data_IF_114926863565
#
_entry.id   IF_114926863565
#
_cell.length_a   1.000
_cell.length_b   1.000
_cell.length_c   1.000
_cell.angle_alpha   90.00
_cell.angle_beta   90.00
_cell.angle_gamma   90.00
#
_symmetry.space_group_name_H-M   'P 1'
#
loop_
_entity.id
_entity.type
_entity.pdbx_description
1 polymer ?
#
# COMPACT_ATOMS: atom_id res chain seq x y z
N UNK A 1 2.66 -2.79 50.19
CA UNK A 1 2.34 -4.18 49.53
C UNK A 1 1.36 -3.57 48.53
N UNK A 2 1.92 -3.37 46.92
CA UNK A 2 1.17 -3.14 45.95
C UNK A 2 0.41 -4.64 45.25
N UNK A 3 -0.82 -4.32 45.13
CA UNK A 3 -1.19 -5.92 44.80
C UNK A 3 -0.78 -5.29 43.34
N UNK A 4 -0.45 -6.55 42.55
CA UNK A 4 -0.15 -6.92 41.31
C UNK A 4 -1.61 -7.26 41.15
N UNK A 5 -2.29 -6.52 40.03
CA UNK A 5 -3.48 -7.11 39.18
C UNK A 5 -2.99 -7.68 38.12
N UNK A 6 -3.22 -9.60 38.13
CA UNK A 6 -3.12 -9.78 36.75
C UNK A 6 -4.26 -9.57 35.69
N UNK A 7 -3.61 -9.19 34.61
CA UNK A 7 -4.27 -8.40 33.36
C UNK A 7 -4.55 -10.30 33.20
N UNK A 8 -6.03 -10.80 33.54
CA UNK A 8 -6.15 -12.12 32.45
C UNK A 8 -6.38 -11.95 30.77
N UNK A 9 -5.99 -12.44 29.75
CA UNK A 9 -6.33 -12.25 28.73
C UNK A 9 -7.55 -12.61 28.70
N UNK A 10 -8.31 -11.38 28.34
CA UNK A 10 -9.39 -11.44 27.40
C UNK A 10 -9.07 -12.17 26.30
N UNK A 11 -10.41 -13.21 26.74
CA UNK A 11 -10.77 -13.97 24.99
C UNK A 11 -11.44 -13.33 24.16
N UNK A 12 -10.82 -13.03 23.47
CA UNK A 12 -11.84 -12.18 21.98
C UNK A 12 -12.66 -13.55 21.60
N UNK A 13 -13.60 -13.19 21.72
CA UNK A 13 -15.10 -14.31 21.39
C UNK A 13 -14.63 -14.72 20.13
N UNK A 14 -13.97 -16.05 19.49
CA UNK A 14 -13.59 -16.86 18.87
C UNK A 14 -14.80 -16.93 17.74
N UNK A 15 -15.32 -15.62 17.00
CA UNK A 15 -15.74 -15.58 15.70
C UNK A 15 -14.84 -15.50 14.59
N UNK A 16 -15.07 -16.66 13.53
CA UNK A 16 -14.24 -16.83 12.81
C UNK A 16 -13.56 -16.21 11.64
N UNK A 17 -12.44 -16.65 11.68
CA UNK A 17 -11.65 -15.86 10.84
C UNK A 17 -12.65 -15.65 9.09
N UNK A 18 -13.59 -16.71 8.96
CA UNK A 18 -14.37 -15.93 7.62
C UNK A 18 -15.00 -15.12 7.64
N UNK A 19 -15.95 -15.02 8.73
CA UNK A 19 -16.74 -14.25 9.50
C UNK A 19 -16.51 -12.79 9.22
N UNK A 20 -14.85 -12.34 9.83
CA UNK A 20 -14.05 -11.55 9.45
C UNK A 20 -14.32 -10.88 8.00
N UNK A 21 -13.28 -11.95 7.38
CA UNK A 21 -13.23 -11.36 5.83
C UNK A 21 -14.50 -11.26 5.18
N UNK A 22 -15.62 -12.26 4.98
CA UNK A 22 -16.46 -12.31 4.87
C UNK A 22 -17.52 -11.12 5.14
N UNK A 23 -17.18 -10.15 5.95
CA UNK A 23 -18.33 -9.24 6.41
C UNK A 23 -17.39 -7.51 6.07
N UNK A 24 -15.86 -7.54 5.60
CA UNK A 24 -14.84 -6.91 4.93
C UNK A 24 -15.10 -6.81 3.92
N UNK A 25 -15.39 -8.19 3.26
CA UNK A 25 -15.45 -8.39 2.06
C UNK A 25 -16.80 -7.59 0.73
N UNK A 26 -17.77 -7.72 2.05
CA UNK A 26 -19.17 -7.52 1.90
C UNK A 26 -19.12 -6.02 2.18
N UNK A 27 -18.34 -5.39 3.04
CA UNK A 27 -18.26 -3.63 3.79
C UNK A 27 -17.81 -3.10 1.80
N UNK A 28 -16.50 -3.61 1.41
CA UNK A 28 -15.53 -3.38 0.52
C UNK A 28 -16.61 -3.97 -1.24
N UNK A 29 -17.39 -4.49 -1.25
CA UNK A 29 -18.90 -4.55 -2.24
C UNK A 29 -19.77 -3.89 -2.46
N UNK A 30 -20.16 -3.77 -1.09
CA UNK A 30 -21.14 -2.33 -0.60
C UNK A 30 -20.85 -1.00 -1.39
N UNK A 31 -19.54 -0.85 -0.90
CA UNK A 31 -18.43 0.77 -0.89
C UNK A 31 -18.45 0.98 -1.96
N UNK A 32 -18.18 -0.09 -3.76
CA UNK A 32 -17.93 0.03 -4.42
C UNK A 32 -19.15 -0.02 -5.42
N UNK A 33 -20.11 -0.57 -5.07
CA UNK A 33 -21.19 -0.23 -5.67
C UNK A 33 -21.49 1.00 -5.41
N UNK A 34 -21.75 1.88 -4.57
CA UNK A 34 -21.85 3.43 -4.39
C UNK A 34 -21.27 4.34 -5.27
N UNK A 35 -19.49 3.97 -5.62
CA UNK A 35 -19.09 4.76 -6.20
C UNK A 35 -19.15 4.25 -7.92
N UNK A 36 -19.54 3.30 -8.21
CA UNK A 36 -20.27 2.75 -9.12
C UNK A 36 -21.59 3.65 -9.65
N UNK A 37 -22.66 3.68 -8.70
CA UNK A 37 -23.25 4.37 -9.03
C UNK A 37 -23.53 5.78 -9.21
N UNK A 38 -22.39 6.78 -8.11
CA UNK A 38 -22.02 7.43 -8.64
C UNK A 38 -21.36 8.16 -10.04
N UNK A 39 -20.87 7.24 -10.35
CA UNK A 39 -20.38 7.84 -12.07
C UNK A 39 -21.15 7.44 -12.90
N UNK A 40 -22.00 6.50 -12.69
CA UNK A 40 -23.17 6.21 -13.62
C UNK A 40 -24.38 7.11 -13.07
N UNK A 41 -24.53 8.26 -12.57
CA UNK A 41 -25.24 9.23 -12.43
C UNK A 41 -26.28 8.64 -11.54
N UNK A 42 -26.55 7.46 -11.14
CA UNK A 42 -27.64 6.73 -9.90
C UNK A 42 -27.74 7.65 -8.39
N UNK A 43 -27.96 8.78 -8.56
CA UNK A 43 -27.44 8.75 -6.82
C UNK A 43 -28.40 8.39 -5.58
N UNK A 44 -29.96 8.45 -6.18
CA UNK A 44 -30.40 7.46 -5.19
C UNK A 44 -29.97 6.27 -4.72
N UNK A 45 -29.25 5.00 -5.70
CA UNK A 45 -28.70 3.89 -5.32
C UNK A 45 -26.90 4.39 -4.63
N UNK A 46 -26.59 5.36 -5.14
CA UNK A 46 -25.53 5.43 -4.22
C UNK A 46 -25.44 5.88 -2.65
N UNK A 47 -26.43 7.30 -2.46
CA UNK A 47 -26.84 7.20 -1.17
C UNK A 47 -27.04 6.32 -0.20
N UNK A 48 -28.03 4.93 -1.10
CA UNK A 48 -28.54 3.73 -0.48
C UNK A 48 -26.96 2.83 -0.47
N UNK A 49 -26.13 3.02 -1.10
CA UNK A 49 -25.22 1.94 -0.72
C UNK A 49 -24.50 2.06 -0.19
N UNK A 50 -23.87 3.69 -0.08
CA UNK A 50 -22.93 4.17 1.18
C UNK A 50 -23.78 3.76 2.28
N UNK A 51 -24.98 4.14 2.64
CA UNK A 51 -25.38 4.55 4.12
C UNK A 51 -25.44 3.02 4.79
N UNK A 52 -25.50 1.65 3.45
CA UNK A 52 -25.34 0.57 3.77
C UNK A 52 -23.95 -0.26 4.29
N UNK A 53 -22.61 0.52 3.33
CA UNK A 53 -21.77 0.52 3.75
C UNK A 53 -21.57 0.73 5.07
N UNK A 54 -21.78 1.78 5.41
CA UNK A 54 -21.38 2.79 7.17
C UNK A 54 -22.22 1.91 7.95
N UNK A 55 -23.16 1.41 7.62
CA UNK A 55 -23.98 0.05 8.62
C UNK A 55 -22.98 -0.94 8.78
N UNK A 56 -22.47 -1.70 7.56
CA UNK A 56 -21.58 -2.74 7.73
C UNK A 56 -20.33 -2.34 8.53
N UNK A 57 -19.45 -1.20 8.31
CA UNK A 57 -18.24 -1.12 8.41
C UNK A 57 -18.73 -0.85 10.68
N UNK A 58 -19.93 -0.24 10.62
CA UNK A 58 -20.11 -0.14 12.19
C UNK A 58 -20.47 -0.98 12.85
N UNK A 59 -20.72 -2.34 12.19
CA UNK A 59 -21.27 -3.99 12.70
C UNK A 59 -20.05 -4.56 12.39
N UNK A 60 -19.31 -4.38 11.65
CA UNK A 60 -17.68 -5.02 11.72
C UNK A 60 -17.13 -4.48 13.08
N UNK A 61 -16.99 -3.23 13.15
CA UNK A 61 -16.05 -2.55 14.48
C UNK A 61 -16.76 -3.50 15.69
N UNK A 62 -17.88 -3.20 15.77
CA UNK A 62 -18.75 -3.53 17.01
C UNK A 62 -18.83 -5.17 17.16
N UNK A 63 -18.27 -5.91 15.97
CA UNK A 63 -18.51 -7.32 16.22
C UNK A 63 -16.56 -7.80 16.54
N UNK A 64 -15.89 -7.08 15.56
CA UNK A 64 -14.34 -7.90 15.66
C UNK A 64 -13.41 -7.17 16.27
N UNK A 65 -13.73 -5.86 16.43
CA UNK A 65 -12.94 -5.30 17.01
C UNK A 65 -12.40 -4.76 18.41
N UNK A 66 -11.25 -5.17 19.16
CA UNK A 66 -11.42 -4.89 20.28
C UNK A 66 -10.34 -3.36 20.96
N UNK A 67 -10.98 -1.97 20.94
CA UNK A 67 -10.48 -0.97 20.77
C UNK A 67 -9.58 -0.61 22.05
N UNK A 68 -9.54 -1.36 22.77
CA UNK A 68 -8.95 -1.77 24.08
C UNK A 68 -7.32 -2.03 24.07
N UNK A 69 -7.06 -2.93 22.76
CA UNK A 69 -6.19 -4.23 22.52
C UNK A 69 -5.55 -3.20 20.50
N UNK A 70 -6.66 -2.18 20.41
CA UNK A 70 -5.97 -2.07 19.01
C UNK A 70 -6.16 -3.20 18.32
N UNK A 71 -7.30 -4.03 18.18
CA UNK A 71 -6.68 -5.32 17.45
C UNK A 71 -7.99 -6.24 17.03
N UNK A 72 -7.73 -6.38 15.76
CA UNK A 72 -8.77 -7.45 15.18
C UNK A 72 -8.46 -9.02 15.91
N UNK A 73 -9.53 -9.89 16.33
CA UNK A 73 -9.76 -11.15 16.01
C UNK A 73 -9.56 -11.29 14.86
N UNK A 74 -8.63 -12.61 14.81
CA UNK A 74 -7.93 -13.42 15.84
C UNK A 74 -6.39 -12.95 15.66
N UNK A 75 -5.90 -11.73 15.26
CA UNK A 75 -4.66 -11.48 15.81
C UNK A 75 -3.82 -11.95 15.04
N UNK A 76 -4.04 -12.29 13.39
CA UNK A 76 -3.09 -12.60 12.64
C UNK A 76 -2.80 -11.83 11.57
N UNK A 77 -1.69 -11.39 10.65
CA UNK A 77 -1.96 -10.43 9.28
C UNK A 77 -2.26 -10.21 9.16
N UNK A 78 -3.24 -11.19 8.46
CA UNK A 78 -3.98 -10.50 7.50
C UNK A 78 -5.96 -10.09 8.46
N UNK A 79 -5.75 -10.32 9.38
CA UNK A 79 -7.23 -9.45 10.13
C UNK A 79 -6.83 -8.09 11.03
N UNK A 80 -5.22 -8.00 11.05
CA UNK A 80 -5.07 -6.81 10.51
C UNK A 80 -4.64 -5.73 9.29
N UNK A 81 -4.47 -6.09 8.91
CA UNK A 81 -3.83 -6.01 7.35
C UNK A 81 -5.74 -5.64 6.31
N UNK A 82 -6.44 -6.50 6.46
CA UNK A 82 -7.60 -6.44 5.86
C UNK A 82 -8.64 -5.45 6.02
N UNK A 83 -8.53 -5.15 7.22
CA UNK A 83 -9.48 -3.49 7.48
C UNK A 83 -8.48 -2.87 7.70
N UNK A 84 -7.28 -2.47 7.88
CA UNK A 84 -6.79 -1.21 7.23
C UNK A 84 -6.71 -0.95 6.11
N UNK A 85 -6.52 -2.09 4.82
CA UNK A 85 -6.67 -1.84 3.79
C UNK A 85 -7.98 -1.11 2.78
N UNK A 86 -9.28 -1.84 3.55
CA UNK A 86 -10.27 -1.41 2.91
C UNK A 86 -10.95 0.16 4.02
N UNK A 87 -10.30 0.79 4.63
CA UNK A 87 -10.60 2.18 5.65
C UNK A 87 -11.35 1.19 6.61
N UNK A 88 -11.38 0.16 6.90
CA UNK A 88 -12.77 -0.19 7.93
C UNK A 88 -12.30 -0.10 9.43
N UNK A 89 -10.64 0.81 9.90
CA UNK A 89 -10.53 0.89 10.82
C UNK A 89 -10.80 2.31 11.20
N UNK A 90 -11.41 2.57 12.77
CA UNK A 90 -11.99 4.29 13.15
C UNK A 90 -10.22 5.08 13.02
N UNK A 91 -10.80 6.19 12.27
CA UNK A 91 -9.27 7.14 12.20
C UNK A 91 -8.14 7.67 13.56
N UNK A 92 -9.01 7.15 15.04
CA UNK A 92 -8.12 6.89 16.09
C UNK A 92 -7.44 6.20 16.67
N UNK A 93 -7.72 4.92 15.44
CA UNK A 93 -7.24 3.64 15.90
C UNK A 93 -5.75 3.18 14.79
N UNK A 94 -6.13 3.79 13.76
CA UNK A 94 -4.98 3.48 13.19
C UNK A 94 -3.70 2.95 12.87
N UNK A 95 -2.84 4.20 13.99
CA UNK A 95 -1.75 4.02 13.71
C UNK A 95 -1.50 2.98 14.88
N UNK A 96 -2.36 2.92 16.06
CA UNK A 96 -2.13 1.10 16.87
C UNK A 96 -2.41 0.22 16.08
N UNK A 97 -3.18 0.16 15.32
CA UNK A 97 -3.65 -1.38 14.08
C UNK A 97 -2.14 -1.29 13.42
N UNK A 98 -2.10 -0.59 12.39
CA UNK A 98 -0.52 -0.57 11.96
C UNK A 98 0.64 -1.10 12.58
N UNK A 99 1.15 -0.34 13.78
CA UNK A 99 1.72 -0.62 15.17
C UNK A 99 1.87 -2.27 14.79
N UNK A 100 0.27 -2.88 15.93
CA UNK A 100 0.35 -4.16 15.96
C UNK A 100 0.65 -4.61 14.60
N UNK A 101 -0.04 -4.44 13.73
CA UNK A 101 0.23 -5.47 12.14
C UNK A 101 1.85 -5.49 12.06
N UNK A 102 3.04 -4.56 12.25
CA UNK A 102 4.68 -4.51 11.53
C UNK A 102 4.60 -5.34 13.12
N UNK A 103 4.53 -4.84 14.54
CA UNK A 103 4.88 -6.38 15.84
C UNK A 103 4.54 -7.36 15.04
N UNK A 104 3.46 -7.78 14.64
CA UNK A 104 2.67 -9.43 14.06
C UNK A 104 3.46 -9.60 13.08
N UNK A 105 4.05 -9.11 12.10
CA UNK A 105 5.06 -9.38 11.01
C UNK A 105 6.72 -10.01 11.00
N UNK A 106 6.84 -8.97 12.49
CA UNK A 106 7.90 -8.99 13.36
C UNK A 106 8.26 -10.69 14.28
N UNK A 107 6.96 -10.35 14.55
CA UNK A 107 6.72 -12.03 15.60
C UNK A 107 6.56 -13.02 14.50
N UNK A 108 6.35 -12.84 13.69
CA UNK A 108 6.15 -14.07 12.29
C UNK A 108 7.78 -14.78 11.73
N UNK A 109 8.59 -13.77 12.05
CA UNK A 109 10.26 -13.89 11.59
C UNK A 109 10.60 -13.16 10.21
N UNK A 110 9.38 -12.04 10.25
CA UNK A 110 9.00 -11.28 8.95
C UNK A 110 9.12 -12.11 7.96
N UNK A 111 8.22 -12.69 7.87
CA UNK A 111 7.48 -13.89 7.04
C UNK A 111 6.37 -14.06 6.74
N UNK A 112 5.84 -14.01 5.50
CA UNK A 112 3.78 -14.17 5.29
C UNK A 112 3.28 -15.19 5.96
N UNK A 113 2.54 -14.90 6.47
CA UNK A 113 1.40 -15.54 7.01
C UNK A 113 0.20 -16.10 6.45
N UNK A 114 -0.09 -15.06 5.23
CA UNK A 114 -1.20 -14.70 4.36
C UNK A 114 -1.79 -15.54 3.51
N UNK A 115 -2.99 -15.73 3.69
CA UNK A 115 -3.61 -16.40 2.33
C UNK A 115 -3.54 -15.56 1.50
N UNK A 116 -4.43 -16.04 0.07
CA UNK A 116 -4.62 -15.29 -1.19
C UNK A 116 -5.34 -13.93 -0.59
N UNK A 117 -6.53 -13.83 0.13
CA UNK A 117 -7.38 -13.02 0.74
C UNK A 117 -6.48 -11.65 1.69
N UNK A 118 -5.60 -12.36 1.65
CA UNK A 118 -4.45 -11.30 2.79
C UNK A 118 -2.85 -10.76 2.28
N UNK A 119 -3.07 -11.16 1.39
CA UNK A 119 -1.41 -11.07 0.63
C UNK A 119 -1.17 -9.62 -0.09
N UNK A 120 -2.28 -9.47 -0.45
CA UNK A 120 -2.27 -8.00 -1.26
C UNK A 120 -2.64 -6.94 -0.12
N UNK A 121 -3.50 -7.16 0.32
CA UNK A 121 -4.06 -6.39 2.04
C UNK A 121 -2.58 -5.73 2.34
N UNK A 122 -1.76 -6.92 2.95
CA UNK A 122 -0.04 -6.99 3.85
C UNK A 122 0.53 -5.68 2.89
N UNK A 123 0.89 -6.27 1.83
CA UNK A 123 2.05 -5.58 1.30
C UNK A 123 1.96 -4.45 1.06
N UNK A 124 0.63 -3.82 0.86
CA UNK A 124 -0.02 -2.78 0.37
C UNK A 124 -0.19 -1.51 1.29
N UNK A 125 -0.90 -2.64 2.77
CA UNK A 125 -0.91 -1.10 3.82
C UNK A 125 0.40 -1.43 4.58
N UNK A 126 1.49 -1.85 4.41
CA UNK A 126 2.57 -1.31 5.00
C UNK A 126 3.22 -0.44 3.53
N UNK A 127 2.89 -0.44 2.99
CA UNK A 127 3.80 0.76 2.42
C UNK A 127 2.65 1.98 2.66
N UNK A 128 1.80 2.17 2.74
CA UNK A 128 0.41 3.25 2.59
C UNK A 128 0.59 3.64 4.02
N UNK A 129 1.35 3.27 4.88
CA UNK A 129 1.93 3.47 6.22
C UNK A 129 3.12 3.68 6.74
N UNK A 130 3.99 3.85 5.73
CA UNK A 130 5.45 4.28 5.99
C UNK A 130 5.95 2.97 6.44
N UNK A 131 6.04 1.86 6.15
CA UNK A 131 6.56 0.21 6.61
C UNK A 131 7.38 -0.26 5.62
N UNK A 132 7.39 0.48 3.98
CA UNK A 132 7.92 0.15 3.15
C UNK A 132 9.00 -1.11 2.93
N UNK A 133 10.41 -1.08 4.10
CA UNK A 133 11.20 -1.90 4.29
C UNK A 133 10.67 -3.08 5.07
N UNK A 134 9.81 -3.09 6.00
CA UNK A 134 9.08 -4.11 5.81
C UNK A 134 8.41 -4.58 5.06
N UNK A 135 7.46 -3.99 4.14
CA UNK A 135 6.67 -4.94 3.09
C UNK A 135 8.04 -5.54 2.24
N UNK A 136 8.80 -4.83 1.68
CA UNK A 136 10.08 -5.47 1.07
C UNK A 136 10.41 -6.36 1.26
N UNK A 137 11.54 -6.42 2.78
CA UNK A 137 11.56 -7.96 3.69
C UNK A 137 10.43 -9.03 3.18
N UNK A 138 9.49 -8.82 3.40
CA UNK A 138 8.48 -10.01 3.19
C UNK A 138 8.26 -10.35 1.67
N UNK A 139 8.28 -9.50 0.12
CA UNK A 139 8.49 -10.07 -0.89
C UNK A 139 9.74 -10.07 -1.00
N UNK A 140 10.85 -9.79 -0.75
CA UNK A 140 12.10 -10.32 -1.01
C UNK A 140 12.66 -11.95 -0.23
N UNK A 141 11.66 -12.05 0.53
CA UNK A 141 11.97 -13.46 1.63
C UNK A 141 12.53 -14.22 0.70
N UNK A 142 13.91 -14.97 0.72
CA UNK A 142 14.11 -16.13 0.10
C UNK A 142 13.97 -17.03 1.01
N UNK A 143 13.38 -17.41 2.16
CA UNK A 143 12.91 -18.60 2.93
C UNK A 143 11.72 -18.95 2.78
N UNK A 144 11.40 -19.87 2.84
CA UNK A 144 9.79 -20.17 2.35
C UNK A 144 8.89 -20.03 3.97
N UNK A 145 7.94 -19.13 3.74
CA UNK A 145 7.17 -18.90 2.54
C UNK A 145 7.05 -17.54 1.85
N UNK A 146 7.25 -17.55 -0.06
CA UNK A 146 7.95 -16.34 -0.12
C UNK A 146 7.80 -16.44 -1.81
N UNK A 147 7.80 -15.65 -2.28
CA UNK A 147 8.37 -15.22 -4.01
C UNK A 147 9.34 -16.18 -4.23
N UNK A 148 10.32 -14.84 -3.95
CA UNK A 148 11.61 -15.73 -4.07
C UNK A 148 12.08 -16.66 -3.79
N UNK A 149 11.37 -17.60 -3.04
CA UNK A 149 11.55 -19.29 -2.56
C UNK A 149 11.01 -19.67 -3.59
N UNK A 150 10.07 -19.27 -4.05
CA UNK A 150 9.66 -19.86 -6.02
C UNK A 150 10.24 -19.99 -6.53
N UNK A 151 11.10 -19.12 -6.77
CA UNK A 151 12.46 -18.58 -8.05
C UNK A 151 13.50 -19.33 -7.23
N UNK A 152 13.90 -19.69 -6.55
CA UNK A 152 14.78 -20.59 -6.19
C UNK A 152 14.99 -21.91 -6.07
N UNK A 153 13.34 -22.24 -6.22
CA UNK A 153 12.80 -23.87 -6.76
C UNK A 153 12.14 -24.19 -8.17
N UNK A 154 13.61 -22.68 -8.59
CA UNK A 154 13.31 -23.32 -10.04
C UNK A 154 11.92 -23.16 -10.70
N UNK A 155 10.47 -22.24 -10.18
CA UNK A 155 9.54 -21.84 -10.25
C UNK A 155 9.89 -20.82 -12.11
N UNK A 156 9.16 -21.07 -12.64
CA UNK A 156 9.28 -20.38 -13.93
C UNK A 156 7.39 -19.73 -14.22
N UNK A 157 6.42 -20.23 -12.85
CA UNK A 157 5.00 -19.56 -12.49
C UNK A 157 4.96 -19.57 -11.36
N UNK A 158 4.07 -18.81 -10.83
CA UNK A 158 3.30 -18.85 -9.45
C UNK A 158 2.61 -19.84 -9.04
N UNK A 159 2.69 -20.16 -7.92
CA UNK A 159 2.16 -21.45 -7.44
C UNK A 159 0.54 -21.35 -6.62
N UNK A 160 0.02 -22.34 -6.77
CA UNK A 160 -1.17 -22.28 -5.98
C UNK A 160 -0.58 -22.10 -4.09
N UNK A 161 0.40 -22.54 -3.98
CA UNK A 161 0.53 -22.49 -2.62
C UNK A 161 2.06 -22.28 -2.17
N UNK A 162 2.22 -21.83 -1.06
CA UNK A 162 3.86 -21.61 -0.60
C UNK A 162 4.51 -22.76 -0.47
N UNK A 163 4.12 -23.64 0.18
CA UNK A 163 4.56 -24.96 0.11
C UNK A 163 4.25 -25.90 -1.27
N UNK A 164 3.81 -25.82 -2.53
CA UNK A 164 3.04 -26.33 -3.45
C UNK A 164 4.79 -27.75 -3.88
N UNK A 165 5.88 -27.43 -3.72
CA UNK A 165 6.88 -28.62 -3.41
C UNK A 165 6.63 -29.51 -2.67
N UNK A 166 6.63 -29.06 -1.20
CA UNK A 166 5.96 -30.41 -0.96
C UNK A 166 4.99 -31.45 -1.19
N UNK A 167 4.17 -31.40 -2.13
CA UNK A 167 2.93 -32.58 -2.30
C UNK A 167 3.39 -32.77 -3.97
N UNK A 168 4.10 -32.50 -5.42
CA UNK A 168 4.05 -32.43 -6.02
C UNK A 168 3.31 -33.66 -6.71
N UNK A 169 2.16 -33.29 -7.42
CA UNK A 169 1.39 -34.56 -8.33
C UNK A 169 -0.04 -34.57 -7.82
N UNK A 170 -0.35 -34.13 -6.29
CA UNK A 170 -1.32 -34.26 -5.56
C UNK A 170 -2.44 -33.75 -5.01
N UNK A 171 -3.82 -33.32 -5.27
CA UNK A 171 -4.82 -32.69 -4.97
C UNK A 171 -4.76 -31.42 -5.47
N UNK A 172 -5.37 -30.31 -4.61
CA UNK A 172 -5.27 -28.95 -5.21
C UNK A 172 -3.71 -27.67 -4.78
N UNK A 173 -2.87 -28.65 -5.76
CA UNK A 173 -1.40 -28.07 -5.80
C UNK A 173 -0.68 -27.83 -7.45
N UNK A 174 -1.71 -26.58 -8.00
CA UNK A 174 -1.17 -26.29 -9.27
C UNK A 174 0.06 -25.31 -9.00
N UNK A 175 0.77 -25.63 -10.53
CA UNK A 175 2.34 -25.09 -9.88
C UNK A 175 2.14 -23.78 -11.10
N UNK A 176 0.92 -23.51 -11.66
CA UNK A 176 0.92 -22.17 -12.74
C UNK A 176 -0.68 -21.50 -11.92
N UNK A 177 -0.91 -20.99 -10.64
CA UNK A 177 -1.90 -20.46 -10.48
C UNK A 177 -1.43 -18.88 -10.08
N UNK A 178 -2.90 -17.94 -10.43
CA UNK A 178 -2.90 -16.67 -10.20
C UNK A 178 -2.64 -15.66 -9.16
N UNK A 179 -2.86 -16.01 -8.32
CA UNK A 179 -3.43 -15.61 -7.05
C UNK A 179 -2.24 -14.89 -5.96
N UNK A 180 -1.34 -15.62 -6.13
CA UNK A 180 -0.26 -14.46 -6.07
C UNK A 180 0.72 -13.64 -7.23
N UNK A 181 -0.06 -13.04 -7.80
CA UNK A 181 0.67 -12.49 -8.84
C UNK A 181 0.29 -10.70 -8.13
N UNK A 182 -0.33 -10.45 -7.48
CA UNK A 182 -0.07 -9.62 -6.68
C UNK A 182 0.82 -8.24 -6.53
N UNK A 183 2.35 -9.45 -6.31
CA UNK A 183 3.31 -8.70 -6.01
C UNK A 183 3.55 -7.39 -7.34
N UNK A 184 3.20 -8.49 -8.79
CA UNK A 184 3.10 -7.43 -9.83
C UNK A 184 2.74 -5.95 -9.72
N UNK A 185 1.93 -5.97 -9.29
CA UNK A 185 0.70 -4.73 -9.08
C UNK A 185 2.06 -3.87 -8.29
N UNK A 186 2.63 -4.26 -7.40
CA UNK A 186 2.90 -3.78 -5.86
C UNK A 186 3.98 -3.29 -6.25
N UNK A 187 4.96 -3.90 -7.47
CA UNK A 187 5.81 -3.76 -7.89
C UNK A 187 6.02 -1.72 -8.57
N UNK A 188 5.09 -2.08 -9.49
CA UNK A 188 4.40 -0.48 -9.94
C UNK A 188 3.89 0.57 -8.65
N UNK A 189 3.16 -0.20 -8.01
CA UNK A 189 2.69 0.70 -6.63
C UNK A 189 3.84 1.29 -5.90
N UNK A 190 4.37 0.02 -5.60
CA UNK A 190 5.14 0.83 -3.98
C UNK A 190 6.53 1.44 -4.98
N UNK A 191 7.47 0.04 -5.23
CA UNK A 191 8.76 0.42 -5.66
C UNK A 191 8.85 1.64 -7.29
N UNK A 192 7.97 1.43 -7.95
CA UNK A 192 7.91 2.82 -9.03
C UNK A 192 7.12 3.79 -8.23
N UNK A 193 5.94 3.48 -7.45
CA UNK A 193 5.56 4.36 -7.20
C UNK A 193 4.36 5.56 -7.93
N UNK A 194 3.56 4.33 -9.22
CA UNK A 194 2.94 4.69 -9.89
C UNK A 194 1.11 3.80 -9.30
N UNK A 195 0.44 5.47 -8.64
CA UNK A 195 -0.39 5.19 -7.84
C UNK A 195 -1.19 6.35 -8.92
N UNK A 196 -3.02 5.09 -8.47
CA UNK A 196 -4.24 5.76 -9.56
C UNK A 196 -4.97 6.39 -8.23
N UNK A 197 -5.63 7.21 -8.21
CA UNK A 197 -6.71 7.53 -7.10
C UNK A 197 -7.56 7.02 -7.40
N UNK A 198 -8.55 5.97 -6.79
CA UNK A 198 -9.84 5.52 -6.65
C UNK A 198 -10.93 6.44 -6.96
N UNK A 199 -10.86 7.80 -6.37
CA UNK A 199 -11.94 8.82 -6.50
C UNK A 199 -11.92 9.01 -8.08
N UNK A 200 -12.62 8.11 -8.86
CA UNK A 200 -12.86 8.52 -10.25
C UNK A 200 -14.25 9.15 -10.61
N UNK A 201 -13.68 10.75 -10.96
CA UNK A 201 -14.38 11.72 -11.36
C UNK A 201 -14.04 12.03 -12.49
N UNK A 202 -13.60 11.02 -13.35
CA UNK A 202 -12.97 11.36 -14.49
C UNK A 202 -11.87 12.06 -15.71
N UNK A 203 -10.86 12.84 -14.18
CA UNK A 203 -9.77 13.53 -14.41
C UNK A 203 -8.81 12.98 -12.95
N UNK A 204 -8.80 12.07 -13.64
CA UNK A 204 -7.59 11.53 -12.51
C UNK A 204 -6.39 11.95 -12.19
N UNK A 205 -6.06 12.37 -10.96
CA UNK A 205 -4.83 12.65 -10.35
C UNK A 205 -4.14 11.38 -10.40
N UNK A 206 -3.26 11.45 -10.98
CA UNK A 206 -1.53 10.63 -10.76
C UNK A 206 -0.81 10.66 -9.91
N UNK A 207 -0.23 9.43 -8.45
CA UNK A 207 0.38 9.81 -8.10
C UNK A 207 1.45 9.02 -8.28
N UNK A 208 2.89 10.27 -8.22
CA UNK A 208 4.34 9.28 -8.17
C UNK A 208 4.20 9.20 -6.61
N UNK A 209 4.76 8.24 -5.60
CA UNK A 209 5.43 7.81 -4.39
C UNK A 209 6.07 6.88 -4.54
N UNK A 210 7.40 7.18 -5.20
CA UNK A 210 8.31 5.58 -4.51
C UNK A 210 8.82 5.26 -3.51
N UNK A 211 8.69 4.54 -2.93
CA UNK A 211 9.38 3.70 -1.90
C UNK A 211 10.22 3.14 -2.52
N UNK A 212 11.29 4.01 -1.54
CA UNK A 212 12.82 3.59 -1.19
C UNK A 212 13.40 2.89 -0.54
N UNK A 213 13.92 1.87 -0.99
CA UNK A 213 14.03 0.84 0.03
C UNK A 213 15.85 0.62 0.07
N UNK A 214 16.36 0.37 1.17
CA UNK A 214 18.35 0.38 1.21
C UNK A 214 18.66 -0.90 0.28
N UNK A 215 18.03 -2.22 0.11
CA UNK A 215 18.54 -3.00 -0.83
C UNK A 215 18.70 -2.67 -1.89
N UNK A 216 18.06 -2.29 -2.80
CA UNK A 216 17.87 -1.33 -4.31
C UNK A 216 18.44 0.23 -4.42
N UNK A 217 19.39 -0.56 -5.21
CA UNK A 217 20.69 1.10 -5.99
C UNK A 217 19.16 1.98 -6.67
N UNK A 218 18.55 1.19 -7.42
CA UNK A 218 17.25 1.97 -8.49
C UNK A 218 16.09 0.94 -8.43
N UNK A 219 14.82 2.05 -8.84
CA UNK A 219 13.91 0.91 -9.25
C UNK A 219 13.18 1.70 -10.53
N UNK A 220 12.88 1.35 -11.87
CA UNK A 220 12.21 1.73 -12.73
C UNK A 220 10.72 0.92 -13.16
N UNK A 221 9.46 2.11 -13.29
CA UNK A 221 8.35 1.10 -13.76
C UNK A 221 7.77 2.18 -14.93
N UNK A 222 7.15 1.72 -15.59
CA UNK A 222 5.93 2.41 -16.78
C UNK A 222 5.17 1.64 -17.09
N UNK A 223 3.73 2.24 -17.44
CA UNK A 223 2.28 1.54 -17.42
C UNK A 223 2.03 2.91 -18.96
N UNK A 224 1.33 1.77 -20.41
CA UNK A 224 0.79 2.83 -21.39
C UNK A 224 -0.37 3.00 -21.15
N UNK A 225 -0.78 4.58 -20.31
CA UNK A 225 -2.36 4.67 -20.25
C UNK A 225 -2.87 5.05 -21.55
N UNK A 226 -4.47 5.31 -21.31
CA UNK A 226 -5.11 5.95 -22.68
C UNK A 226 -4.49 7.44 -23.02
N UNK A 227 -3.76 8.21 -21.75
CA UNK A 227 -3.44 9.40 -21.80
C UNK A 227 -1.63 9.27 -22.46
N UNK A 228 -1.27 8.26 -22.50
CA UNK A 228 0.08 8.19 -22.91
C UNK A 228 0.68 7.29 -21.82
N UNK A 229 2.46 7.67 -21.79
CA UNK A 229 3.28 6.90 -20.87
C UNK A 229 3.39 7.58 -19.62
N UNK A 230 3.00 6.48 -18.63
CA UNK A 230 3.24 7.56 -16.80
C UNK A 230 4.26 6.68 -16.81
N UNK A 231 5.96 6.95 -15.89
CA UNK A 231 6.46 6.45 -16.09
C UNK A 231 7.29 6.89 -14.79
N UNK A 232 7.87 6.23 -13.74
CA UNK A 232 8.76 6.81 -12.83
C UNK A 232 10.01 5.77 -12.55
N UNK A 233 11.11 6.96 -12.28
CA UNK A 233 12.13 5.88 -12.31
C UNK A 233 12.88 7.00 -10.91
N UNK A 234 13.93 6.12 -10.07
CA UNK A 234 14.66 6.28 -9.11
C UNK A 234 15.90 5.54 -8.98
N UNK A 235 16.94 6.79 -8.70
CA UNK A 235 18.38 5.80 -8.12
C UNK A 235 19.12 6.25 -7.55
N UNK A 236 19.88 5.42 -6.35
CA UNK A 236 20.84 6.19 -5.53
C UNK A 236 22.01 7.23 -6.07
N UNK A 237 22.87 7.74 -6.07
CA UNK A 237 23.38 8.96 -6.42
C UNK A 237 24.59 8.81 -5.10
N UNK A 238 25.87 9.16 -5.26
CA UNK A 238 26.62 9.51 -4.40
C UNK A 238 25.90 10.29 -2.92
N UNK A 239 25.60 11.55 -3.84
CA UNK A 239 25.20 12.60 -3.11
C UNK A 239 23.50 12.82 -2.79
N UNK A 240 22.95 11.31 -2.87
CA UNK A 240 21.61 11.48 -2.55
C UNK A 240 20.50 10.64 -3.16
N UNK A 241 19.34 11.03 -4.16
CA UNK A 241 18.41 10.48 -4.69
C UNK A 241 18.49 11.48 -5.71
N UNK A 242 18.15 10.54 -7.53
CA UNK A 242 17.59 11.30 -8.62
C UNK A 242 16.33 10.36 -9.26
N UNK A 243 15.76 10.75 -9.55
CA UNK A 243 14.12 11.00 -10.20
C UNK A 243 13.81 11.23 -11.75
N UNK A 244 13.49 10.28 -12.38
CA UNK A 244 13.03 10.68 -13.64
C UNK A 244 11.60 10.65 -14.08
N UNK A 245 10.48 11.42 -14.18
CA UNK A 245 9.32 10.91 -13.94
C UNK A 245 8.59 11.61 -15.27
N UNK A 246 7.56 10.93 -16.03
CA UNK A 246 6.91 11.24 -17.20
C UNK A 246 5.58 11.03 -17.01
N UNK A 247 5.21 12.48 -16.81
CA UNK A 247 3.53 12.54 -16.78
C UNK A 247 2.79 13.32 -18.21
N UNK A 248 1.80 12.10 -18.72
CA UNK A 248 1.36 12.45 -19.75
C UNK A 248 0.23 13.24 -20.14
N UNK A 249 0.43 13.37 -21.07
CA UNK A 249 -0.66 14.85 -21.52
C UNK A 249 -1.80 14.90 -20.95
N UNK A 250 -2.62 15.78 -20.60
CA UNK A 250 -3.96 15.86 -20.33
C UNK A 250 -4.20 15.32 -18.85
N UNK A 251 -2.98 15.31 -17.97
CA UNK A 251 -2.86 14.65 -17.09
C UNK A 251 -1.97 15.50 -16.12
N UNK A 252 -2.51 16.00 -14.73
CA UNK A 252 -2.26 16.20 -13.75
C UNK A 252 -1.69 15.07 -12.53
N UNK A 253 -0.04 15.22 -11.72
CA UNK A 253 0.36 14.56 -11.13
C UNK A 253 0.60 15.13 -9.43
N UNK A 254 0.27 14.55 -8.58
CA UNK A 254 1.16 14.93 -7.17
C UNK A 254 2.42 13.44 -7.50
N UNK A 255 3.63 14.02 -6.96
CA UNK A 255 4.88 13.75 -6.76
C UNK A 255 5.32 13.64 -5.59
N UNK A 256 5.43 12.72 -4.82
CA UNK A 256 6.22 12.60 -3.50
C UNK A 256 7.45 12.15 -3.45
N UNK A 257 8.44 13.52 -3.38
CA UNK A 257 10.00 12.93 -2.72
C UNK A 257 10.45 12.93 -1.38
N UNK A 258 11.10 11.74 -1.23
CA UNK A 258 10.96 11.50 0.32
C UNK A 258 12.42 12.46 0.88
N UNK A 259 12.24 12.53 2.20
CA UNK A 259 13.63 13.35 2.51
C UNK A 259 13.25 14.40 3.70
N UNK A 260 11.72 14.75 3.81
CA UNK A 260 11.89 15.80 4.47
C UNK A 260 12.21 17.28 4.86
N UNK A 261 11.86 18.05 5.34
CA UNK A 261 12.61 19.39 5.86
C UNK A 261 14.51 19.34 5.62
N UNK A 262 14.85 18.39 5.77
CA UNK A 262 16.11 18.83 5.18
C UNK A 262 16.64 18.22 4.19
N UNK A 263 15.89 17.89 3.11
CA UNK A 263 16.35 17.55 1.52
C UNK A 263 16.19 18.93 0.70
N UNK A 264 17.32 19.08 0.04
CA UNK A 264 17.30 20.13 -1.67
C UNK A 264 17.00 19.23 -2.70
N UNK A 265 15.96 20.06 -2.86
CA UNK A 265 15.40 19.75 -4.52
C UNK A 265 15.48 20.65 -5.68
N UNK A 266 15.92 19.93 -6.42
CA UNK A 266 16.81 20.59 -7.52
C UNK A 266 16.38 20.07 -8.60
N UNK A 267 15.99 20.70 -9.84
CA UNK A 267 15.67 20.60 -11.35
C UNK A 267 16.54 21.22 -12.67
N UNK A 268 16.89 20.79 -13.60
CA UNK A 268 18.20 21.25 -14.38
C UNK A 268 19.37 21.94 -13.43
N UNK A 269 19.65 21.66 -12.41
CA UNK A 269 20.18 21.94 -11.43
C UNK A 269 20.04 23.74 -10.74
N UNK A 270 18.96 23.74 -10.67
CA UNK A 270 18.10 24.92 -10.16
C UNK A 270 17.72 24.28 -8.87
N UNK A 271 18.40 24.59 -7.66
CA UNK A 271 17.62 24.79 -6.47
C UNK A 271 15.83 25.12 -6.36
N UNK A 272 14.91 24.75 -6.16
CA UNK A 272 13.53 25.12 -5.64
C UNK A 272 13.12 24.81 -4.26
N UNK A 273 13.27 23.49 -3.46
CA UNK A 273 13.28 23.96 -2.28
C UNK A 273 14.13 23.32 -1.06
N UNK A 274 14.30 24.38 -0.52
CA UNK A 274 15.47 23.77 0.94
C UNK A 274 14.68 24.09 2.05
N UNK A 275 14.14 22.92 2.79
CA UNK A 275 13.21 23.14 3.60
C UNK A 275 12.03 23.80 3.62
N UNK A 276 11.64 25.09 2.40
CA UNK A 276 10.64 25.78 2.30
C UNK A 276 10.84 25.95 0.46
N UNK A 277 10.15 26.42 -0.30
CA UNK A 277 10.26 27.18 -1.39
C UNK A 277 11.54 28.08 -1.58
N UNK A 278 12.01 27.70 -2.59
CA UNK A 278 13.40 28.74 -3.13
C UNK A 278 12.84 29.16 -4.14
N UNK A 279 12.75 30.67 -4.61
CA UNK A 279 12.76 30.81 -6.43
C UNK A 279 11.78 30.70 -6.49
N UNK A 280 11.91 30.34 -8.20
CA UNK A 280 11.05 30.07 -8.92
C UNK A 280 10.03 28.64 -9.03
N UNK A 281 9.26 28.31 -8.80
CA UNK A 281 9.40 26.84 -9.48
C UNK A 281 9.24 26.18 -10.35
N UNK A 282 10.22 24.95 -10.83
CA UNK A 282 10.36 25.09 -12.24
C UNK A 282 8.97 24.69 -13.43
N UNK A 283 9.43 24.77 -14.99
CA UNK A 283 8.25 24.73 -15.80
C UNK A 283 7.37 23.77 -15.33
N UNK A 284 5.91 23.39 -15.50
CA UNK A 284 5.32 22.40 -14.98
C UNK A 284 5.04 22.02 -13.71
N UNK A 285 5.95 22.28 -13.09
CA UNK A 285 5.46 21.96 -11.20
C UNK A 285 5.30 23.18 -10.85
N UNK A 286 3.57 23.09 -10.35
CA UNK A 286 2.45 24.18 -10.11
C UNK A 286 2.59 24.37 -8.63
N UNK A 287 2.68 23.30 -7.65
CA UNK A 287 2.77 23.44 -6.43
C UNK A 287 3.99 22.84 -5.88
N UNK A 288 4.66 23.13 -4.25
CA UNK A 288 5.46 22.59 -4.08
C UNK A 288 5.26 22.80 -2.25
N UNK A 289 4.61 21.53 -1.70
CA UNK A 289 4.60 21.74 -0.35
C UNK A 289 5.40 20.46 0.61
N UNK A 290 5.07 20.91 1.58
CA UNK A 290 6.25 19.64 2.82
C UNK A 290 4.47 19.10 3.39
N UNK A 291 4.34 17.71 3.34
CA UNK A 291 3.28 16.75 3.65
C UNK A 291 3.76 15.38 4.27
N UNK A 292 3.40 15.13 5.40
CA UNK A 292 3.79 13.72 6.34
C UNK A 292 5.60 13.89 6.49
N UNK A 293 6.37 14.84 6.33
CA UNK A 293 7.94 14.67 5.98
C UNK A 293 7.99 14.44 4.64
N UNK A 294 7.27 14.34 3.62
CA UNK A 294 7.70 14.39 2.24
C UNK A 294 7.74 16.07 1.57
N UNK A 295 8.24 15.95 0.41
CA UNK A 295 8.31 17.04 -0.36
C UNK A 295 7.12 16.69 -1.82
N UNK A 296 6.14 17.29 -1.13
CA UNK A 296 5.16 16.75 -2.21
C UNK A 296 5.15 18.23 -3.13
N UNK A 297 4.86 17.65 -5.02
CA UNK A 297 5.05 18.13 -5.96
C UNK A 297 3.53 17.72 -6.23
N UNK A 298 2.83 19.40 -6.85
CA UNK A 298 1.58 19.22 -8.16
C UNK A 298 2.27 19.73 -9.20
N UNK A 299 2.41 18.71 -10.24
CA UNK A 299 3.02 18.77 -11.42
C UNK A 299 2.04 18.14 -13.07
N UNK A 300 2.30 19.15 -14.05
CA UNK A 300 1.19 19.05 -15.08
C UNK A 300 1.97 17.85 -16.03
N UNK A 301 1.77 17.72 -17.69
CA UNK A 301 2.20 16.73 -18.18
C UNK A 301 3.63 17.02 -18.62
N UNK A 302 4.59 16.37 -18.60
CA UNK A 302 6.07 16.82 -18.76
C UNK A 302 6.91 15.49 -18.69
N UNK A 303 7.94 15.78 -18.85
CA UNK A 303 9.24 15.05 -18.06
C UNK A 303 10.13 15.77 -17.17
N UNK A 304 10.56 15.19 -16.00
CA UNK A 304 10.58 16.05 -14.95
C UNK A 304 12.08 15.03 -14.57
N UNK A 305 13.23 15.88 -14.28
CA UNK A 305 14.18 15.10 -13.59
C UNK A 305 14.63 15.98 -12.22
N UNK A 306 14.16 15.50 -11.18
CA UNK A 306 14.14 15.68 -10.00
C UNK A 306 15.93 15.05 -9.35
N UNK A 307 16.46 15.72 -8.38
CA UNK A 307 18.12 15.49 -7.30
C UNK A 307 17.38 15.99 -6.26
N UNK A 308 17.48 15.11 -5.21
CA UNK A 308 17.54 15.13 -3.93
C UNK A 308 18.74 15.26 -3.09
N UNK A 309 19.42 16.12 -2.81
CA UNK A 309 20.66 16.25 -1.61
C UNK A 309 20.26 16.22 -0.86
N UNK A 310 21.56 15.47 0.20
CA UNK A 310 21.56 15.23 2.23
C UNK A 310 22.44 16.31 2.56
#
# INVERSE_FOLDING_TARGET
MARFREQRPRVIKSRSAQDLFNTAFQYHTTDLFAEIANVLGHEDDARRYASRAETVKSAFNDEFFDADAAQYGPGTQSSYAVPLYFGLVPDEHVDAVVDNLVEKVRGDGGKLQTGFLGTRPLIHTLVDHGFEEVAYEIVSQPERPGWVYMIRQNATTMWERWDSDDRIGDGMNSFNHSPFNFVSEWFYYALAGLRFDDSMHGRGSVEVAPAIVDDLDWAAGHLETVSGRLASRWERTDDGLAFEIEIPWNTTATVRLPGGDGVIVAEDGTVFWDGDQEGMLPAGVEEATLDDGDVTLTVGSGVYEFVLEN
#
